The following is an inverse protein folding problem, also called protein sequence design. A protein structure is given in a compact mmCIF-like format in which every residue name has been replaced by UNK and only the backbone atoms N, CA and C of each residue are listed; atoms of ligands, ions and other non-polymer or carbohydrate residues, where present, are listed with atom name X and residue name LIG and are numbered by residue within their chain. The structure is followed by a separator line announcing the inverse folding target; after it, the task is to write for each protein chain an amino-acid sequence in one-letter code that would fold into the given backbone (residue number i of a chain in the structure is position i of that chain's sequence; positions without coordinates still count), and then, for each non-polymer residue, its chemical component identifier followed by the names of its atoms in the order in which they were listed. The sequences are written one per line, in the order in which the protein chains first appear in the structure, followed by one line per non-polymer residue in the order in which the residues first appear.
data_IF_915945758546
#
_entry.id   IF_915945758546
#
_cell.length_a   1.000
_cell.length_b   1.000
_cell.length_c   1.000
_cell.angle_alpha   90.00
_cell.angle_beta   90.00
_cell.angle_gamma   90.00
#
_symmetry.space_group_name_H-M   'P 1'
#
loop_
_entity.id
_entity.type
_entity.pdbx_description
1 polymer ?
#
# COMPACT_ATOMS: atom_id res chain seq x y z
N UNK A 1 -10.27 -5.12 -15.15
CA UNK A 1 -8.99 -6.09 -14.60
C UNK A 1 -8.23 -5.26 -13.58
N UNK A 2 -8.23 -5.03 -12.08
CA UNK A 2 -7.47 -4.16 -11.26
C UNK A 2 -6.13 -4.29 -11.27
N UNK A 3 -4.77 -3.17 -11.73
CA UNK A 3 -3.64 -3.27 -11.83
C UNK A 3 -2.52 -3.19 -10.58
N UNK A 4 -1.96 -4.52 -9.96
CA UNK A 4 -0.80 -3.85 -8.82
C UNK A 4 0.03 -3.61 -9.00
N UNK A 5 0.54 -2.69 -8.69
CA UNK A 5 2.07 -2.07 -8.61
C UNK A 5 2.63 -2.25 -7.38
N UNK A 6 3.90 -2.71 -7.70
CA UNK A 6 4.77 -2.80 -6.44
C UNK A 6 6.24 -2.16 -6.60
N UNK A 7 6.20 -0.93 -5.11
CA UNK A 7 7.33 -0.28 -5.45
C UNK A 7 8.31 -0.60 -4.65
N UNK A 8 9.18 -0.77 -5.54
CA UNK A 8 10.63 -1.77 -4.43
C UNK A 8 12.03 -0.72 -4.71
N UNK A 9 12.75 -0.45 -3.85
CA UNK A 9 14.29 0.09 -3.54
C UNK A 9 14.48 0.45 -2.42
N UNK A 10 15.36 0.86 -2.50
CA UNK A 10 16.51 0.70 -1.21
C UNK A 10 16.18 1.97 0.00
N UNK A 11 16.63 1.69 1.28
CA UNK A 11 15.73 2.71 2.02
C UNK A 11 15.97 4.61 1.80
N UNK A 12 14.99 5.57 1.79
CA UNK A 12 15.65 6.92 1.42
C UNK A 12 15.45 6.97 -0.07
N UNK A 13 15.83 6.03 -0.80
CA UNK A 13 15.33 5.82 -2.54
C UNK A 13 14.51 7.32 -3.00
N UNK A 14 13.09 7.29 -2.56
CA UNK A 14 12.48 8.38 -2.94
C UNK A 14 10.73 7.45 -3.13
N UNK A 15 10.56 5.72 -3.05
CA UNK A 15 9.37 5.38 -3.03
C UNK A 15 8.36 6.11 -2.77
N UNK A 16 8.14 6.45 -0.95
CA UNK A 16 7.13 6.89 -0.39
C UNK A 16 6.41 8.17 -1.67
N UNK A 17 7.30 9.00 -1.83
CA UNK A 17 7.46 9.99 -2.96
C UNK A 17 6.74 9.97 -4.31
N UNK A 18 7.41 8.84 -5.21
CA UNK A 18 7.21 8.23 -6.01
C UNK A 18 5.13 7.66 -6.09
N UNK A 19 5.28 6.92 -5.11
CA UNK A 19 3.85 6.46 -4.98
C UNK A 19 3.07 7.19 -4.68
N UNK A 20 3.31 8.54 -3.99
CA UNK A 20 1.97 9.82 -3.49
C UNK A 20 1.83 10.28 -4.88
N UNK A 21 2.91 10.38 -6.01
CA UNK A 21 2.62 11.28 -6.90
C UNK A 21 2.24 10.33 -8.18
N UNK A 22 2.31 9.59 -8.14
CA UNK A 22 1.77 8.21 -8.85
C UNK A 22 0.50 8.02 -8.46
N UNK A 23 -0.08 8.01 -7.49
CA UNK A 23 -1.68 7.89 -7.01
C UNK A 23 -2.27 9.32 -7.68
N UNK A 24 -1.62 10.82 -7.71
CA UNK A 24 -2.50 12.19 -8.07
C UNK A 24 -2.34 11.77 -9.55
N UNK A 25 -1.74 10.93 -9.91
CA UNK A 25 -1.35 10.67 -11.68
C UNK A 25 -2.97 10.18 -12.07
N UNK A 26 -2.94 9.06 -11.27
CA UNK A 26 -3.33 8.13 -11.76
C UNK A 26 -5.17 8.26 -11.20
N UNK A 27 -5.28 8.84 -10.12
CA UNK A 27 -6.72 10.26 -9.82
C UNK A 27 -7.78 8.89 -9.11
N UNK A 28 -8.38 8.77 -9.26
CA UNK A 28 -10.16 8.12 -8.47
C UNK A 28 -9.34 6.60 -8.68
N UNK A 29 -10.71 5.75 -7.91
CA UNK A 29 -10.00 3.97 -7.76
C UNK A 29 -8.71 4.01 -8.14
N UNK A 30 -8.11 4.85 -6.89
CA UNK A 30 -6.65 4.20 -6.44
C UNK A 30 -5.95 3.83 -5.17
N UNK A 31 -5.92 2.79 -5.01
CA UNK A 31 -5.46 2.47 -3.55
C UNK A 31 -4.25 2.46 -3.50
N UNK A 32 -3.76 3.47 -2.41
CA UNK A 32 -2.41 2.94 -2.34
C UNK A 32 -2.18 2.95 -0.37
N UNK A 33 -1.41 1.69 -0.71
CA UNK A 33 -1.52 0.78 0.87
C UNK A 33 0.42 0.71 0.82
N UNK A 34 0.36 1.70 2.01
CA UNK A 34 1.50 1.93 2.59
C UNK A 34 1.77 0.50 3.56
N UNK A 35 2.45 -0.42 3.86
CA UNK A 35 2.77 -0.87 5.18
C UNK A 35 3.70 -0.56 6.09
N UNK A 36 4.16 0.39 6.03
CA UNK A 36 4.63 1.44 7.14
C UNK A 36 3.41 2.36 8.26
N UNK A 37 2.67 2.46 6.77
CA UNK A 37 1.76 4.07 7.23
C UNK A 37 0.58 2.64 8.48
N UNK A 38 0.40 1.81 7.67
CA UNK A 38 -0.69 0.76 8.05
C UNK A 38 0.03 -0.08 9.39
N UNK A 39 1.19 -0.03 9.51
CA UNK A 39 1.90 -0.59 10.65
C UNK A 39 2.09 0.13 12.01
N UNK A 40 2.53 1.47 11.73
CA UNK A 40 2.97 2.52 12.82
C UNK A 40 1.68 3.10 13.00
N UNK A 41 1.28 3.86 12.08
CA UNK A 41 0.08 4.62 11.56
C UNK A 41 -1.37 4.34 12.19
N UNK A 42 -1.67 3.33 11.49
CA UNK A 42 -2.75 2.40 11.43
C UNK A 42 -3.44 1.60 12.97
N UNK A 43 -2.34 0.44 13.10
CA UNK A 43 -2.39 -0.25 13.58
C UNK A 43 -1.65 -0.16 15.20
N UNK A 44 -0.99 1.05 15.32
CA UNK A 44 0.25 0.90 16.28
C UNK A 44 0.75 -0.44 16.64
N UNK A 45 1.57 -0.83 15.92
CA UNK A 45 1.62 -2.24 15.82
C UNK A 45 3.37 -2.52 15.72
N UNK A 46 4.04 -3.47 16.32
CA UNK A 46 5.65 -3.63 16.48
C UNK A 46 5.44 -4.75 15.15
N UNK A 47 6.89 -4.28 15.23
CA UNK A 47 7.69 -4.93 14.29
C UNK A 47 7.66 -6.61 13.87
N UNK A 48 7.81 -7.76 13.21
CA UNK A 48 7.74 -9.01 13.73
C UNK A 48 6.91 -10.06 12.78
N UNK A 49 7.29 -11.31 12.88
CA UNK A 49 6.83 -12.00 11.93
C UNK A 49 4.63 -12.29 12.23
N UNK A 50 4.35 -11.71 13.74
CA UNK A 50 3.51 -11.90 14.37
C UNK A 50 2.12 -10.51 13.93
N UNK A 51 2.89 -9.52 13.24
CA UNK A 51 2.44 -8.42 12.99
C UNK A 51 1.02 -8.55 12.55
N UNK A 52 -0.37 -7.68 12.96
CA UNK A 52 -1.28 -7.56 12.43
C UNK A 52 -1.33 -6.99 10.92
N UNK A 53 -0.56 -6.42 10.23
CA UNK A 53 -0.37 -5.50 9.29
C UNK A 53 -0.76 -6.38 8.18
N UNK A 54 0.38 -7.86 8.33
CA UNK A 54 0.23 -8.94 6.95
C UNK A 54 -1.60 -9.05 6.84
N UNK A 55 -1.87 -9.67 8.05
CA UNK A 55 -3.57 -10.01 7.74
C UNK A 55 -4.39 -8.68 7.14
N UNK A 56 -3.84 -7.43 7.50
CA UNK A 56 -5.06 -6.27 6.75
C UNK A 56 -4.35 -6.15 5.42
N UNK A 57 -3.34 -6.40 5.53
CA UNK A 57 -3.15 -6.05 4.06
C UNK A 57 -3.37 -6.91 2.81
N UNK A 58 -3.65 -8.20 3.33
CA UNK A 58 -4.43 -8.77 2.69
C UNK A 58 -5.68 -8.57 2.27
N UNK A 59 -6.47 -8.08 3.60
CA UNK A 59 -7.59 -7.98 3.19
C UNK A 59 -7.84 -6.68 2.19
N UNK A 60 -7.12 -5.77 2.78
CA UNK A 60 -6.95 -4.58 1.88
C UNK A 60 -7.09 -4.65 0.39
N UNK A 61 -6.24 -5.44 0.01
CA UNK A 61 -5.59 -6.13 -1.69
C UNK A 61 -7.01 -6.66 -2.42
N UNK A 62 -7.11 -7.70 -1.19
CA UNK A 62 -8.77 -8.34 -1.63
C UNK A 62 -10.01 -7.00 -2.15
N UNK A 63 -9.92 -6.49 -0.99
CA UNK A 63 -10.79 -4.86 -1.22
C UNK A 63 -10.66 -4.25 -2.64
N UNK A 64 -9.36 -3.95 -2.96
CA UNK A 64 -8.71 -3.40 -4.32
C UNK A 64 -9.09 -3.65 -5.10
N UNK A 65 -8.71 -5.08 -5.45
CA UNK A 65 -8.94 -5.72 -6.51
C UNK A 65 -10.32 -6.05 -6.77
N UNK A 66 -11.28 -5.95 -6.04
CA UNK A 66 -12.83 -5.44 -6.34
C UNK A 66 -13.38 -3.97 -6.86
N UNK A 67 -12.95 -3.27 -6.30
CA UNK A 67 -13.59 -1.86 -6.02
C UNK A 67 -12.52 -1.23 -6.69
N UNK A 68 -11.45 -1.68 -7.36
CA UNK A 68 -10.18 -0.11 -8.02
C UNK A 68 -9.61 -0.32 -8.39
N UNK A 69 -9.10 0.23 -9.72
CA UNK A 69 -8.82 0.05 -11.19
C UNK A 69 -7.09 0.22 -10.63
N UNK A 70 -6.49 0.62 -9.83
CA UNK A 70 -5.13 0.54 -9.52
C UNK A 70 -5.11 0.35 -8.15
N UNK A 71 -3.70 -0.64 -7.53
CA UNK A 71 -3.42 -1.06 -6.47
C UNK A 71 -1.96 -0.54 -6.07
N UNK A 72 -1.29 0.70 -5.22
CA UNK A 72 0.11 0.63 -5.36
C UNK A 72 0.42 0.32 -3.68
N UNK A 73 1.68 -0.55 -3.60
CA UNK A 73 1.97 -1.41 -2.69
C UNK A 73 3.56 -0.92 -2.44
#
# INVERSE_FOLDING_TARGET
MTKLILIRGNAASGKTSLANALQSQLGENTLLLSQDKLRREMLLAHDGFDTPTIPLLKHLITFGMANCDYIIL
#
